data_IF_246642329412
#
_entry.id   IF_246642329412
#
_cell.length_a   1.000
_cell.length_b   1.000
_cell.length_c   1.000
_cell.angle_alpha   90.00
_cell.angle_beta   90.00
_cell.angle_gamma   90.00
#
_symmetry.space_group_name_H-M   'P 1'
#
loop_
_entity.id
_entity.type
_entity.pdbx_description
1 polymer ?
#
# COMPACT_ATOMS: atom_id res chain seq x y z
N UNK A 1 1.00 27.36 29.59
CA UNK A 1 0.49 27.51 28.25
C UNK A 1 -0.64 25.95 28.36
N UNK A 2 -1.63 26.22 28.42
CA UNK A 2 -2.69 25.03 27.98
C UNK A 2 -2.41 24.54 26.86
N UNK A 3 -2.28 23.79 26.25
CA UNK A 3 -2.06 22.89 25.41
C UNK A 3 -3.86 22.84 24.59
N UNK A 4 -4.46 23.59 23.79
CA UNK A 4 -5.35 23.42 22.94
C UNK A 4 -5.23 21.80 22.49
N UNK A 5 -5.86 21.06 22.12
CA UNK A 5 -6.25 19.79 21.34
C UNK A 5 -6.94 19.78 20.02
N UNK A 6 -7.11 20.50 19.27
CA UNK A 6 -7.75 20.28 18.06
C UNK A 6 -8.64 19.11 17.76
N UNK A 7 -9.46 19.09 17.18
CA UNK A 7 -10.43 18.16 16.58
C UNK A 7 -9.84 18.20 15.23
N UNK A 8 -8.94 17.47 15.38
CA UNK A 8 -8.70 16.89 14.17
C UNK A 8 -9.27 15.98 12.96
N UNK A 9 -10.06 16.35 12.24
CA UNK A 9 -11.15 15.63 11.27
C UNK A 9 -10.10 15.61 9.61
N UNK A 10 -8.84 15.40 9.92
CA UNK A 10 -8.09 15.12 8.44
C UNK A 10 -8.39 13.68 8.69
N UNK A 11 -7.76 12.77 7.32
CA UNK A 11 -6.95 11.87 6.91
C UNK A 11 -5.87 11.18 7.64
N UNK A 12 -4.94 12.46 8.24
CA UNK A 12 -3.63 12.70 8.77
C UNK A 12 -3.27 14.16 8.76
N UNK A 13 -2.21 14.22 9.79
CA UNK A 13 -2.03 13.45 10.55
C UNK A 13 -3.86 13.11 11.83
N UNK A 14 -3.39 12.03 12.71
CA UNK A 14 -4.67 12.36 13.98
C UNK A 14 -3.67 11.86 15.18
N UNK A 15 -4.74 12.52 16.40
CA UNK A 15 -4.28 12.67 17.71
C UNK A 15 -3.38 10.98 17.79
N UNK A 16 -2.43 10.97 18.40
CA UNK A 16 -1.98 9.23 19.02
C UNK A 16 -2.02 9.58 20.11
N UNK A 17 -3.02 7.97 20.56
CA UNK A 17 -3.19 8.37 21.99
C UNK A 17 -2.14 7.78 22.85
N UNK A 18 -2.59 8.17 24.39
CA UNK A 18 -1.78 8.60 25.22
C UNK A 18 -0.77 7.23 26.05
N UNK A 19 -1.61 6.10 25.39
CA UNK A 19 -0.46 5.12 25.76
C UNK A 19 0.73 4.74 24.78
N UNK A 20 -0.03 5.08 23.53
CA UNK A 20 1.53 5.43 22.24
C UNK A 20 2.17 6.03 22.74
N UNK A 21 2.23 7.42 22.62
CA UNK A 21 2.90 8.47 23.62
C UNK A 21 3.92 8.42 24.61
N UNK A 22 3.07 7.76 25.87
CA UNK A 22 4.26 7.29 26.96
C UNK A 22 4.91 6.03 26.55
N UNK A 23 4.46 4.86 25.85
CA UNK A 23 5.65 3.98 25.30
C UNK A 23 7.10 4.49 24.39
N UNK A 24 6.45 5.64 23.65
CA UNK A 24 7.59 6.59 23.05
C UNK A 24 8.70 7.45 23.83
N UNK A 25 7.94 7.60 25.08
CA UNK A 25 8.95 7.97 26.45
C UNK A 25 9.91 6.95 27.01
N UNK A 26 9.59 6.02 26.60
CA UNK A 26 10.26 4.74 27.78
C UNK A 26 12.11 4.98 27.40
N UNK A 27 12.93 4.22 27.98
CA UNK A 27 14.47 4.83 27.61
C UNK A 27 14.23 4.01 26.63
N UNK A 28 15.64 4.65 25.73
CA UNK A 28 16.22 3.85 24.55
C UNK A 28 16.68 2.62 24.68
N UNK A 29 16.62 1.32 23.96
CA UNK A 29 17.40 0.03 24.28
C UNK A 29 18.41 -0.02 23.21
N UNK A 30 19.67 -0.72 23.02
CA UNK A 30 20.74 -1.05 21.79
C UNK A 30 19.61 -2.16 20.51
N UNK A 31 19.99 -1.41 19.94
CA UNK A 31 19.44 -2.17 18.32
C UNK A 31 19.99 -3.54 18.64
N UNK A 32 21.22 -3.63 18.77
CA UNK A 32 21.77 -4.88 18.91
C UNK A 32 21.40 -5.99 19.95
N UNK A 33 21.05 -5.32 21.07
CA UNK A 33 20.63 -5.75 22.53
C UNK A 33 19.36 -7.04 22.63
N UNK A 34 19.57 -8.13 23.35
CA UNK A 34 18.51 -8.98 23.60
C UNK A 34 16.89 -8.56 23.93
N UNK A 35 17.07 -7.45 24.47
CA UNK A 35 15.70 -6.46 24.71
C UNK A 35 14.97 -5.55 23.98
N UNK A 36 15.99 -5.79 22.69
CA UNK A 36 15.44 -5.07 21.31
C UNK A 36 14.94 -5.95 20.66
N UNK A 37 15.79 -7.43 20.23
CA UNK A 37 14.82 -8.69 19.61
C UNK A 37 13.74 -9.16 20.34
N UNK A 38 13.76 -8.85 21.63
CA UNK A 38 12.39 -9.13 22.21
C UNK A 38 11.16 -8.37 21.83
N UNK A 39 11.55 -6.77 21.85
CA UNK A 39 10.54 -5.99 21.58
C UNK A 39 10.29 -5.91 19.93
N UNK A 40 10.99 -6.35 19.38
CA UNK A 40 10.36 -6.20 17.81
C UNK A 40 10.01 -7.68 16.98
N UNK A 41 10.30 -8.78 18.02
CA UNK A 41 9.99 -10.25 18.15
C UNK A 41 8.20 -10.02 17.84
N UNK A 42 7.90 -9.58 19.32
CA UNK A 42 6.50 -8.85 19.92
C UNK A 42 5.80 -8.14 18.97
N UNK A 43 6.43 -7.15 18.24
CA UNK A 43 6.03 -6.09 17.17
C UNK A 43 5.56 -6.93 15.79
N UNK A 44 6.40 -7.63 15.36
CA UNK A 44 6.27 -8.31 14.05
C UNK A 44 5.17 -9.48 14.16
N UNK A 45 5.17 -10.28 15.42
CA UNK A 45 4.04 -11.23 15.61
C UNK A 45 2.63 -10.97 15.88
N UNK A 46 2.63 -9.30 16.53
CA UNK A 46 1.67 -8.51 16.85
C UNK A 46 0.92 -7.62 15.20
N UNK A 47 1.82 -8.10 14.46
CA UNK A 47 1.17 -7.07 12.96
C UNK A 47 0.86 -8.31 12.27
N UNK A 48 0.72 -9.25 12.10
CA UNK A 48 0.12 -10.36 11.05
C UNK A 48 -1.11 -10.39 11.21
N UNK A 49 -1.64 -10.57 12.50
CA UNK A 49 -3.23 -10.20 12.65
C UNK A 49 -3.54 -9.34 11.81
N UNK A 50 -3.25 -8.06 12.55
CA UNK A 50 -3.58 -6.53 11.52
C UNK A 50 -3.51 -6.66 10.19
N UNK A 51 -2.53 -7.34 9.34
CA UNK A 51 -2.62 -7.82 7.95
C UNK A 51 -3.17 -8.64 7.52
N UNK A 52 -3.97 -9.69 8.16
CA UNK A 52 -4.57 -11.03 7.81
C UNK A 52 -3.39 -11.95 7.34
N UNK A 53 -1.75 -12.18 7.60
CA UNK A 53 -1.00 -12.49 6.71
C UNK A 53 -0.42 -13.26 7.89
N UNK A 54 -0.11 -14.78 6.90
CA UNK A 54 0.99 -15.79 7.25
C UNK A 54 2.42 -15.35 7.37
N UNK A 55 2.92 -14.80 6.45
CA UNK A 55 3.95 -13.84 5.77
C UNK A 55 4.26 -13.25 6.67
N UNK A 56 5.72 -12.95 6.95
CA UNK A 56 6.98 -11.95 7.71
C UNK A 56 6.02 -10.46 7.42
N UNK A 57 5.72 -9.68 8.46
CA UNK A 57 5.42 -8.28 8.04
C UNK A 57 6.75 -7.21 8.58
N UNK A 58 6.81 -6.41 7.56
CA UNK A 58 8.51 -5.56 6.91
C UNK A 58 8.02 -4.22 7.62
N UNK A 59 8.77 -3.35 8.48
CA UNK A 59 8.59 -2.86 8.94
C UNK A 59 9.57 -1.87 8.32
N UNK A 60 9.43 -0.69 7.46
CA UNK A 60 10.66 0.31 7.10
C UNK A 60 10.31 1.57 8.03
N UNK A 61 11.34 1.85 8.13
CA UNK A 61 11.64 3.35 8.93
C UNK A 61 11.31 4.43 7.89
N UNK A 62 10.11 4.80 7.18
CA UNK A 62 10.36 5.36 5.90
C UNK A 62 9.00 6.08 5.93
N UNK A 63 8.57 7.00 4.48
CA UNK A 63 7.16 7.55 4.38
C UNK A 63 6.61 5.89 3.71
N UNK A 64 5.12 6.52 3.64
CA UNK A 64 4.06 5.21 2.68
C UNK A 64 4.38 5.67 0.90
N UNK A 65 5.28 6.78 0.61
CA UNK A 65 5.65 6.83 -0.88
C UNK A 65 7.17 5.54 -0.95
N UNK A 66 7.84 5.64 0.01
CA UNK A 66 9.06 5.13 0.19
C UNK A 66 8.33 3.43 0.20
N UNK A 67 7.52 3.18 0.85
CA UNK A 67 6.98 1.52 1.23
C UNK A 67 6.17 1.50 -0.44
N UNK A 68 5.68 2.34 -1.21
CA UNK A 68 5.01 2.48 -2.67
C UNK A 68 6.41 1.76 -3.43
N UNK A 69 7.52 2.83 -3.74
CA UNK A 69 8.74 2.68 -4.28
C UNK A 69 9.28 1.41 -4.10
N UNK A 70 9.20 1.03 -2.32
CA UNK A 70 9.98 -0.27 -2.24
C UNK A 70 9.27 -1.72 -2.72
N UNK A 71 7.82 -1.34 -3.00
CA UNK A 71 7.08 -2.81 -3.23
C UNK A 71 7.43 -2.80 -4.56
N UNK A 72 7.43 -2.00 -5.48
CA UNK A 72 7.81 -2.08 -7.23
C UNK A 72 9.22 -2.64 -7.20
N UNK A 73 9.83 -2.06 -6.78
CA UNK A 73 11.98 -2.69 -7.43
C UNK A 73 11.79 -3.73 -6.86
N UNK A 74 10.85 -4.85 -5.69
CA UNK A 74 11.61 -5.68 -5.46
C UNK A 74 10.71 -6.96 -6.21
N UNK A 75 9.35 -6.73 -6.71
CA UNK A 75 8.75 -7.48 -7.58
C UNK A 75 8.71 -7.41 -9.11
N UNK A 76 9.43 -6.22 -9.95
CA UNK A 76 9.11 -6.27 -11.05
C UNK A 76 10.76 -5.67 -11.60
N UNK A 77 11.10 -5.93 -12.72
CA UNK A 77 12.96 -5.27 -13.55
C UNK A 77 11.81 -4.55 -14.89
N UNK A 78 13.12 -3.71 -14.52
CA UNK A 78 13.22 -2.27 -15.50
C UNK A 78 12.08 -2.70 -16.77
N UNK A 79 12.31 -4.07 -17.58
CA UNK A 79 12.19 -4.13 -18.73
C UNK A 79 10.84 -5.08 -18.55
N UNK A 80 10.07 -5.31 -16.94
CA UNK A 80 8.67 -5.89 -16.53
C UNK A 80 7.63 -4.48 -17.50
N UNK A 81 6.41 -5.47 -17.98
CA UNK A 81 5.35 -4.90 -17.95
C UNK A 81 4.39 -4.47 -16.94
N UNK A 82 4.05 -3.42 -16.21
CA UNK A 82 3.60 -3.24 -15.22
C UNK A 82 2.24 -2.36 -15.22
N UNK A 83 1.29 -2.42 -14.35
CA UNK A 83 -0.15 -1.90 -14.76
C UNK A 83 -0.65 -1.32 -13.67
N UNK A 84 -0.53 0.20 -13.17
CA UNK A 84 -1.29 1.07 -12.65
C UNK A 84 -2.32 1.82 -12.77
N UNK A 85 -2.92 1.20 -11.76
CA UNK A 85 -4.65 1.92 -11.96
C UNK A 85 -4.67 3.43 -11.28
N UNK A 86 -4.96 4.20 -11.99
CA UNK A 86 -5.28 5.60 -11.39
C UNK A 86 -6.07 6.32 -11.32
N UNK A 87 -7.09 6.47 -10.26
CA UNK A 87 -7.92 7.13 -9.89
C UNK A 87 -8.02 8.49 -8.82
N UNK A 88 -6.93 8.97 -8.57
CA UNK A 88 -6.52 9.96 -7.84
C UNK A 88 -5.34 10.60 -7.60
N UNK A 89 -5.08 11.27 -6.78
CA UNK A 89 -3.45 11.53 -6.28
C UNK A 89 -2.48 10.56 -6.21
N UNK A 90 -3.28 9.48 -5.14
CA UNK A 90 -2.25 8.67 -5.14
C UNK A 90 -1.44 7.35 -5.70
N UNK A 91 -2.69 7.17 -6.69
CA UNK A 91 -2.55 6.30 -7.86
C UNK A 91 -1.94 6.89 -8.92
N UNK A 92 -1.96 8.20 -8.91
CA UNK A 92 -0.46 9.58 -9.61
C UNK A 92 0.89 8.84 -9.27
N UNK A 93 0.80 9.45 -7.88
CA UNK A 93 2.10 8.86 -7.04
C UNK A 93 2.64 7.72 -7.35
N UNK A 94 1.64 6.61 -7.59
CA UNK A 94 2.59 5.13 -7.97
C UNK A 94 3.21 5.14 -9.61
N UNK A 95 2.06 5.96 -10.32
CA UNK A 95 2.36 6.04 -11.60
C UNK A 95 3.82 6.71 -11.74
N UNK A 96 4.02 7.70 -11.29
CA UNK A 96 5.18 8.85 -11.11
C UNK A 96 6.44 7.86 -10.63
N UNK A 97 6.19 7.36 -9.96
CA UNK A 97 7.47 6.06 -9.20
C UNK A 97 7.67 5.55 -10.57
N UNK A 98 6.53 4.39 -10.91
CA UNK A 98 7.08 3.48 -11.72
C UNK A 98 7.51 4.20 -13.13
N UNK A 99 7.13 4.99 -13.29
CA UNK A 99 8.10 5.81 -14.79
C UNK A 99 9.26 6.31 -14.63
N UNK A 100 9.85 6.50 -13.24
CA UNK A 100 11.22 6.59 -12.94
C UNK A 100 11.91 5.31 -13.38
N UNK A 101 11.46 4.03 -12.93
CA UNK A 101 12.16 2.94 -12.89
C UNK A 101 11.95 1.75 -13.96
N UNK A 102 10.54 2.02 -14.56
CA UNK A 102 10.20 1.03 -15.31
C UNK A 102 10.07 1.51 -16.92
N UNK A 103 10.55 0.57 -17.97
CA UNK A 103 10.21 0.96 -19.64
C UNK A 103 8.85 0.85 -20.18
N UNK A 104 8.22 0.14 -19.14
CA UNK A 104 6.85 -0.40 -19.74
C UNK A 104 5.78 -0.18 -18.34
N UNK A 105 5.74 1.26 -18.48
CA UNK A 105 4.59 1.58 -17.39
C UNK A 105 3.26 1.49 -18.45
N UNK A 106 2.00 0.90 -18.11
CA UNK A 106 0.60 0.75 -18.61
C UNK A 106 -0.57 1.45 -17.52
N UNK A 107 -1.27 2.61 -17.63
CA UNK A 107 -2.10 3.35 -16.28
C UNK A 107 -3.39 2.98 -16.95
N UNK A 108 -3.94 2.44 -16.40
CA UNK A 108 -5.47 1.99 -16.38
C UNK A 108 -5.95 3.51 -15.97
N UNK A 109 -6.68 4.60 -16.43
CA UNK A 109 -7.12 5.93 -15.80
C UNK A 109 -9.14 5.19 -15.58
N UNK A 110 -9.53 5.37 -14.43
CA UNK A 110 -10.24 5.64 -13.70
C UNK A 110 -10.91 7.05 -13.35
N UNK A 111 -12.05 7.58 -13.65
CA UNK A 111 -12.34 8.74 -13.26
C UNK A 111 -12.23 9.19 -11.75
N UNK A 112 -11.64 10.54 -11.38
CA UNK A 112 -11.56 10.83 -9.70
C UNK A 112 -13.36 10.76 -9.63
N UNK A 113 -13.11 9.86 -8.30
CA UNK A 113 -14.29 9.92 -7.43
C UNK A 113 -15.35 9.10 -8.09
N UNK A 114 -14.57 7.86 -9.03
CA UNK A 114 -15.20 6.51 -9.34
C UNK A 114 -14.21 4.91 -9.08
N UNK A 115 -14.95 4.42 -8.44
CA UNK A 115 -14.26 3.49 -8.39
C UNK A 115 -14.19 2.27 -9.84
N UNK A 116 -12.92 1.61 -9.85
CA UNK A 116 -12.86 0.64 -10.86
C UNK A 116 -13.61 -0.59 -10.86
N UNK A 117 -14.05 -0.79 -12.30
CA UNK A 117 -14.89 -1.73 -12.40
C UNK A 117 -14.26 -2.63 -13.07
N UNK A 118 -14.23 -3.68 -12.16
CA UNK A 118 -13.16 -5.27 -12.78
C UNK A 118 -13.32 -5.30 -14.05
N UNK A 119 -14.72 -5.92 -14.28
CA UNK A 119 -14.53 -6.88 -15.70
C UNK A 119 -14.14 -5.60 -16.54
N UNK A 120 -14.53 -4.65 -16.84
CA UNK A 120 -13.77 -3.27 -18.05
C UNK A 120 -11.95 -3.35 -17.71
N UNK A 121 -11.84 -3.62 -16.07
CA UNK A 121 -10.68 -3.39 -15.90
C UNK A 121 -9.96 -5.10 -16.40
N UNK A 122 -10.37 -5.85 -16.38
CA UNK A 122 -9.74 -7.48 -16.71
C UNK A 122 -9.75 -7.32 -18.93
N UNK A 123 -11.14 -6.99 -19.00
CA UNK A 123 -11.09 -6.35 -20.71
C UNK A 123 -9.63 -5.85 -21.41
N UNK A 124 -9.23 -4.73 -20.25
CA UNK A 124 -8.42 -3.89 -20.49
C UNK A 124 -7.16 -4.65 -20.79
N UNK A 125 -6.64 -5.42 -19.42
CA UNK A 125 -5.74 -6.21 -19.27
C UNK A 125 -5.84 -7.30 -20.54
N UNK A 126 -6.38 -8.04 -20.73
CA UNK A 126 -6.35 -8.69 -22.31
C UNK A 126 -6.11 -8.10 -23.57
N UNK A 127 -6.66 -6.60 -23.92
CA UNK A 127 -6.35 -5.72 -25.00
C UNK A 127 -4.57 -5.26 -24.98
N UNK A 128 -4.30 -4.95 -24.00
CA UNK A 128 -2.72 -5.04 -23.70
C UNK A 128 -2.07 -6.39 -24.57
N UNK A 129 -1.88 -7.15 -24.58
CA UNK A 129 -1.49 -8.06 -25.56
C UNK A 129 -0.14 -8.22 -25.22
N UNK A 130 0.51 -8.11 -23.84
CA UNK A 130 1.68 -8.39 -23.70
C UNK A 130 1.77 -9.30 -22.27
N UNK A 131 2.46 -9.67 -21.81
CA UNK A 131 3.02 -10.76 -20.60
C UNK A 131 2.87 -9.16 -19.21
N UNK A 132 1.74 -8.98 -18.39
CA UNK A 132 1.70 -8.02 -17.19
C UNK A 132 2.80 -9.15 -16.10
N UNK A 133 3.13 -8.14 -15.60
CA UNK A 133 4.33 -8.99 -14.14
C UNK A 133 3.57 -8.28 -12.84
N UNK A 134 3.36 -7.44 -12.72
CA UNK A 134 2.25 -6.60 -11.66
C UNK A 134 1.32 -5.84 -12.38
N UNK A 135 0.49 -5.82 -11.22
CA UNK A 135 -0.79 -4.35 -10.89
C UNK A 135 -0.44 -4.34 -9.68
N UNK A 136 -0.80 -2.51 -9.94
CA UNK A 136 -0.78 -1.49 -8.88
C UNK A 136 -1.47 -0.89 -8.59
N UNK A 137 -2.39 -0.57 -7.31
CA UNK A 137 -3.36 -0.26 -7.11
C UNK A 137 -3.68 0.88 -5.92
N UNK A 138 -4.56 1.18 -5.50
CA UNK A 138 -4.79 1.84 -3.80
C UNK A 138 -6.12 0.97 -3.14
N UNK A 139 -6.20 0.67 -1.92
CA UNK A 139 -7.39 0.23 -1.46
C UNK A 139 -8.42 1.43 -1.32
N UNK A 140 -7.64 2.23 -0.69
CA UNK A 140 -8.87 3.68 -0.74
C UNK A 140 -7.85 4.71 -1.63
N UNK A 141 -8.54 5.61 -2.18
CA UNK A 141 -7.77 6.60 -2.68
C UNK A 141 -8.21 8.03 -2.35
N UNK A 142 -7.62 8.05 -0.98
CA UNK A 142 -7.68 9.52 0.11
C UNK A 142 -8.20 10.53 -0.56
N UNK A 143 -7.69 10.82 -1.67
CA UNK A 143 -7.68 12.21 -2.25
C UNK A 143 -9.25 12.30 -3.06
N UNK A 144 -10.02 11.47 -3.12
CA UNK A 144 -11.60 10.99 -3.64
C UNK A 144 -12.02 10.88 -2.51
N UNK A 145 -11.56 9.58 -1.77
CA UNK A 145 -12.75 8.66 -0.83
C UNK A 145 -13.20 7.67 -0.96
N UNK A 146 -12.48 7.53 -2.33
CA UNK A 146 -13.35 6.18 -3.13
C UNK A 146 -12.27 4.85 -2.58
N UNK A 147 -13.45 3.69 -2.69
CA UNK A 147 -13.07 2.58 -1.95
C UNK A 147 -13.32 1.52 -3.01
N UNK A 148 -12.12 1.44 -4.04
CA UNK A 148 -11.38 -0.07 -4.59
C UNK A 148 -12.12 -1.04 -4.33
N UNK A 149 -12.78 -2.10 -5.49
CA UNK A 149 -12.96 -3.78 -4.97
C UNK A 149 -11.89 -4.78 -4.78
N UNK A 150 -10.84 -4.05 -3.93
CA UNK A 150 -9.65 -5.35 -4.31
C UNK A 150 -9.58 -6.39 -4.23
N UNK A 151 -10.71 -7.42 -2.97
CA UNK A 151 -10.57 -9.08 -3.21
C UNK A 151 -11.32 -9.08 -4.77
N UNK A 152 -12.45 -8.33 -5.16
CA UNK A 152 -12.90 -8.59 -6.17
C UNK A 152 -12.30 -8.91 -7.49
N UNK A 153 -11.05 -7.60 -7.42
CA UNK A 153 -9.59 -7.30 -8.41
C UNK A 153 -9.09 -8.54 -8.27
N UNK A 154 -8.38 -9.13 -6.81
CA UNK A 154 -7.41 -9.68 -6.47
C UNK A 154 -7.92 -11.49 -7.06
N UNK A 155 -9.40 -11.62 -6.70
CA UNK A 155 -9.86 -13.03 -7.53
C UNK A 155 -9.73 -12.98 -8.92
N UNK A 156 -10.42 -11.48 -9.70
CA UNK A 156 -10.35 -11.80 -11.47
C UNK A 156 -8.64 -12.11 -11.89
N UNK A 157 -7.78 -10.78 -10.73
CA UNK A 157 -6.75 -10.79 -11.65
C UNK A 157 -5.90 -12.47 -11.70
N UNK A 158 -6.07 -12.97 -10.29
CA UNK A 158 -5.70 -14.73 -10.33
C UNK A 158 -6.11 -15.83 -11.43
N UNK A 159 -7.51 -15.30 -11.80
CA UNK A 159 -8.41 -16.02 -12.28
C UNK A 159 -7.49 -15.45 -14.00
N UNK A 160 -7.18 -14.31 -14.55
CA UNK A 160 -6.95 -13.94 -15.67
C UNK A 160 -5.04 -14.28 -15.66
N UNK A 161 -4.48 -14.52 -14.51
CA UNK A 161 -2.75 -15.00 -14.38
C UNK A 161 -2.91 -15.23 -13.06
N UNK A 162 -2.38 -16.38 -12.74
CA UNK A 162 -2.13 -16.79 -11.62
C UNK A 162 -0.78 -16.76 -11.13
N UNK A 163 0.26 -16.51 -11.99
CA UNK A 163 1.58 -15.38 -11.76
C UNK A 163 1.83 -14.09 -11.50
N UNK A 164 0.49 -13.23 -11.62
CA UNK A 164 0.77 -11.57 -11.43
C UNK A 164 0.91 -11.68 -10.22
N UNK A 165 1.62 -10.16 -9.85
CA UNK A 165 1.59 -9.77 -8.67
C UNK A 165 0.39 -9.08 -8.48
N UNK A 166 -0.26 -8.73 -7.13
CA UNK A 166 -0.91 -7.51 -7.19
C UNK A 166 -1.09 -6.86 -5.99
N UNK A 167 -0.60 -5.49 -6.07
CA UNK A 167 -0.33 -5.15 -5.47
C UNK A 167 -0.97 -3.87 -4.35
N UNK A 168 -1.50 -4.08 -3.37
CA UNK A 168 -2.31 -3.07 -2.84
C UNK A 168 -1.55 -2.24 -1.49
N UNK A 169 -1.69 -1.06 -1.86
CA UNK A 169 -1.62 0.57 -1.15
C UNK A 169 -2.71 0.34 -0.15
N UNK A 170 -2.48 -0.14 1.32
CA UNK A 170 -3.95 -0.29 2.33
C UNK A 170 -3.25 0.49 3.56
N UNK A 171 -2.95 1.86 2.69
CA UNK A 171 -2.37 2.98 3.90
C UNK A 171 -4.08 3.78 5.15
N UNK A 172 -5.04 3.34 4.38
CA UNK A 172 -6.25 3.32 4.71
C UNK A 172 -6.94 2.77 5.31
N UNK A 173 -6.69 1.30 5.00
CA UNK A 173 -7.54 -0.29 5.49
C UNK A 173 -7.35 0.42 7.19
N UNK A 174 -8.15 0.43 7.62
CA UNK A 174 -9.12 -0.11 9.23
C UNK A 174 -8.74 -1.82 8.78
N UNK A 175 -8.31 -2.76 9.38
CA UNK A 175 -8.67 -3.79 9.35
C UNK A 175 -10.00 -4.43 10.00
N UNK A 176 -10.83 -4.78 9.38
CA UNK A 176 -12.03 -5.39 10.28
C UNK A 176 -12.16 -6.97 10.20
#
# INVERSE_FOLDING_TARGET
MQYYQPLLLTPGPTPVPEQILSAVQLPMVGHRSTDFEEIASEAFKGLKPVFGSKNEVLILTSSGTSVLEASMLNIANPDDHIVIIVSGAFGNRFKQIAQTYYNHVHVYDVNWGEAVIVDDFITYLKQLNVPVTAVFTQFCETSTGVIHPVHQLGHALKAFDNSLYFIVDGDRKSVV
#
